data_IF_700272417559
#
_entry.id   IF_700272417559
#
_cell.length_a   1.000
_cell.length_b   1.000
_cell.length_c   1.000
_cell.angle_alpha   90.00
_cell.angle_beta   90.00
_cell.angle_gamma   90.00
#
_symmetry.space_group_name_H-M   'P 1'
#
loop_
_entity.id
_entity.type
_entity.pdbx_description
1 polymer ?
#
# COMPACT_ATOMS: atom_id res chain seq x y z
N UNK A 1 -5.79 -85.51 26.19
CA UNK A 1 -6.13 -84.69 27.76
C UNK A 1 -4.93 -83.54 26.81
N UNK A 2 -5.27 -82.15 27.81
CA UNK A 2 -4.75 -81.11 27.89
C UNK A 2 -3.01 -81.06 28.05
N UNK A 3 -2.16 -80.39 27.27
CA UNK A 3 -1.17 -79.51 28.02
C UNK A 3 -0.25 -78.41 26.94
N UNK A 4 0.02 -77.53 27.35
CA UNK A 4 0.89 -76.87 26.36
C UNK A 4 2.52 -76.32 27.32
N UNK A 5 2.93 -75.81 26.35
CA UNK A 5 4.69 -75.61 26.42
C UNK A 5 5.65 -75.38 25.29
N UNK A 6 6.11 -73.97 25.88
CA UNK A 6 6.63 -72.98 24.89
C UNK A 6 8.00 -73.52 23.59
N UNK A 7 8.63 -72.39 22.95
CA UNK A 7 9.31 -73.39 21.92
C UNK A 7 11.00 -72.60 22.66
N UNK A 8 12.13 -73.23 21.56
CA UNK A 8 13.22 -72.85 21.40
C UNK A 8 13.78 -72.83 19.93
N UNK A 9 15.13 -72.18 19.79
CA UNK A 9 15.48 -72.14 18.51
C UNK A 9 16.67 -72.65 17.72
N UNK A 10 17.48 -73.29 16.81
CA UNK A 10 18.35 -73.58 16.15
C UNK A 10 19.46 -72.44 15.45
N UNK A 11 20.72 -72.82 15.43
CA UNK A 11 21.66 -72.11 15.39
C UNK A 11 22.64 -71.04 13.49
N UNK A 12 23.24 -70.68 14.05
CA UNK A 12 23.77 -69.89 12.72
C UNK A 12 24.75 -70.83 12.20
N UNK A 13 24.76 -70.93 10.60
CA UNK A 13 26.45 -71.07 9.87
C UNK A 13 27.26 -69.75 9.59
N UNK A 14 28.58 -70.09 9.19
CA UNK A 14 29.20 -68.79 8.40
C UNK A 14 28.83 -68.81 7.51
N UNK A 15 29.38 -67.09 6.67
CA UNK A 15 29.48 -67.09 4.84
C UNK A 15 30.99 -67.71 4.57
N UNK A 16 30.77 -67.69 3.39
CA UNK A 16 31.96 -67.84 2.37
C UNK A 16 32.51 -66.60 2.23
N UNK A 17 33.32 -66.59 1.44
CA UNK A 17 34.43 -65.72 0.46
C UNK A 17 34.29 -65.35 -0.96
N UNK A 18 33.53 -63.91 -1.07
CA UNK A 18 33.64 -64.40 -2.44
C UNK A 18 35.01 -63.59 -3.10
N UNK A 19 35.60 -63.97 -4.25
CA UNK A 19 36.64 -63.20 -5.23
C UNK A 19 36.26 -61.76 -5.33
N UNK A 20 37.19 -60.93 -5.61
CA UNK A 20 37.19 -59.70 -6.27
C UNK A 20 37.42 -60.38 -7.82
N UNK A 21 36.48 -59.59 -8.44
CA UNK A 21 36.51 -59.66 -9.93
C UNK A 21 36.87 -58.21 -10.87
N UNK A 22 37.30 -58.21 -11.60
CA UNK A 22 37.57 -56.54 -12.24
C UNK A 22 36.72 -56.28 -13.25
N UNK A 23 35.69 -56.31 -13.18
CA UNK A 23 35.26 -55.32 -13.89
C UNK A 23 34.98 -53.91 -14.42
N UNK A 24 35.52 -53.57 -15.63
CA UNK A 24 35.63 -52.25 -15.94
C UNK A 24 34.20 -51.95 -16.12
N UNK A 25 33.69 -50.78 -15.37
CA UNK A 25 32.67 -50.03 -15.64
C UNK A 25 33.02 -48.50 -15.87
N UNK A 26 32.37 -47.70 -16.65
CA UNK A 26 32.18 -46.18 -17.39
C UNK A 26 31.85 -45.65 -16.18
N UNK A 27 33.18 -45.53 -15.36
CA UNK A 27 32.55 -44.16 -14.11
C UNK A 27 31.22 -43.18 -14.60
N UNK A 28 30.40 -43.04 -14.19
CA UNK A 28 29.02 -42.28 -14.24
C UNK A 28 29.25 -41.16 -14.00
N UNK A 29 29.07 -40.23 -15.96
CA UNK A 29 29.31 -38.84 -15.62
C UNK A 29 28.36 -38.19 -14.60
N UNK A 30 28.69 -37.30 -13.87
CA UNK A 30 28.24 -36.76 -12.30
C UNK A 30 26.89 -35.64 -12.59
N UNK A 31 26.21 -35.71 -11.83
CA UNK A 31 24.79 -34.82 -11.94
C UNK A 31 25.07 -32.89 -12.19
N UNK A 32 26.04 -32.90 -12.01
CA UNK A 32 26.49 -31.15 -11.78
C UNK A 32 26.41 -30.26 -13.18
N UNK A 33 26.70 -30.90 -14.05
CA UNK A 33 26.55 -30.08 -15.28
C UNK A 33 25.00 -29.25 -15.34
N UNK A 34 24.17 -30.07 -15.38
CA UNK A 34 23.14 -29.76 -15.57
C UNK A 34 22.47 -28.17 -14.85
N UNK A 35 22.58 -28.57 -13.59
CA UNK A 35 22.48 -27.40 -12.28
C UNK A 35 23.23 -25.97 -12.39
N UNK A 36 24.45 -26.20 -12.85
CA UNK A 36 25.38 -25.34 -12.96
C UNK A 36 24.86 -24.43 -13.98
N UNK A 37 24.58 -25.23 -15.89
CA UNK A 37 24.04 -24.50 -16.40
C UNK A 37 22.64 -23.88 -16.58
N UNK A 38 22.01 -24.33 -16.02
CA UNK A 38 20.57 -23.73 -15.44
C UNK A 38 20.37 -22.67 -14.49
N UNK A 39 21.65 -22.42 -13.31
CA UNK A 39 21.71 -21.46 -12.53
C UNK A 39 22.12 -20.31 -13.67
N UNK A 40 23.23 -20.31 -14.25
CA UNK A 40 24.00 -19.47 -15.62
C UNK A 40 23.00 -18.79 -15.70
N UNK A 41 22.15 -19.96 -17.08
CA UNK A 41 20.62 -18.95 -17.53
C UNK A 41 20.14 -18.36 -17.04
N UNK A 42 19.28 -18.34 -15.73
CA UNK A 42 18.45 -17.89 -14.90
C UNK A 42 19.35 -16.75 -14.95
N UNK A 43 20.83 -16.33 -14.49
CA UNK A 43 21.52 -15.20 -13.71
C UNK A 43 21.76 -14.18 -15.50
N UNK A 44 21.82 -14.93 -16.41
CA UNK A 44 21.78 -14.30 -17.61
C UNK A 44 20.74 -13.46 -18.24
N UNK A 45 19.54 -14.55 -17.63
CA UNK A 45 18.13 -13.56 -18.01
C UNK A 45 17.73 -12.64 -17.27
N UNK A 46 17.84 -12.77 -15.75
CA UNK A 46 17.80 -11.65 -14.40
C UNK A 46 18.64 -10.61 -14.84
N UNK A 47 20.01 -10.81 -15.53
CA UNK A 47 20.99 -9.36 -15.73
C UNK A 47 20.31 -8.68 -17.08
N UNK A 48 19.86 -9.64 -17.79
CA UNK A 48 18.80 -8.97 -19.30
C UNK A 48 18.16 -8.07 -18.51
N UNK A 49 17.16 -8.50 -17.68
CA UNK A 49 16.12 -7.85 -17.06
C UNK A 49 16.61 -6.71 -16.23
N UNK A 50 17.27 -6.65 -15.89
CA UNK A 50 18.57 -5.36 -15.16
C UNK A 50 18.64 -4.64 -15.64
N UNK A 51 19.64 -4.67 -17.38
CA UNK A 51 19.83 -3.49 -18.00
C UNK A 51 18.97 -3.32 -18.43
N UNK A 52 17.28 -3.55 -18.66
CA UNK A 52 16.62 -3.11 -19.06
C UNK A 52 15.80 -2.04 -18.65
N UNK A 53 15.90 -2.53 -17.05
CA UNK A 53 15.64 -1.56 -16.21
C UNK A 53 16.12 0.05 -15.72
N UNK A 54 17.79 -0.20 -16.20
CA UNK A 54 18.93 0.70 -15.78
C UNK A 54 18.32 1.70 -16.62
N UNK A 55 17.93 1.25 -17.89
CA UNK A 55 17.68 2.40 -19.26
C UNK A 55 16.48 3.07 -19.33
N UNK A 56 15.42 2.25 -18.27
CA UNK A 56 14.21 3.13 -17.81
C UNK A 56 14.20 4.79 -17.82
N UNK A 57 13.29 5.25 -18.58
CA UNK A 57 12.78 7.01 -17.81
C UNK A 57 12.24 7.17 -16.63
N UNK A 58 11.35 6.23 -16.36
CA UNK A 58 10.79 6.12 -15.16
C UNK A 58 11.78 6.62 -13.70
N UNK A 59 12.72 6.18 -14.40
CA UNK A 59 14.53 6.24 -12.98
C UNK A 59 14.37 7.82 -12.61
N UNK A 60 13.80 8.88 -13.20
CA UNK A 60 13.97 10.21 -13.14
C UNK A 60 13.42 10.06 -11.20
N UNK A 61 12.47 9.16 -10.89
CA UNK A 61 12.00 9.27 -9.46
C UNK A 61 13.15 9.28 -8.66
N UNK A 62 13.50 9.89 -7.48
CA UNK A 62 14.60 9.71 -6.73
C UNK A 62 15.55 8.87 -5.68
N UNK A 63 16.01 8.86 -6.14
CA UNK A 63 17.27 7.57 -5.75
C UNK A 63 16.85 6.98 -4.74
N UNK A 64 16.48 7.10 -3.37
CA UNK A 64 16.04 6.28 -1.95
C UNK A 64 14.84 5.75 -2.26
N UNK A 65 13.97 5.85 -3.51
CA UNK A 65 12.80 5.41 -3.96
C UNK A 65 12.96 3.72 -3.87
N UNK A 66 11.25 3.40 -4.07
CA UNK A 66 11.15 1.69 -3.84
C UNK A 66 11.24 1.50 -5.52
N UNK A 67 11.28 2.09 -6.47
CA UNK A 67 11.73 0.96 -7.38
C UNK A 67 13.13 0.82 -7.95
N UNK A 68 14.02 2.43 -7.39
CA UNK A 68 15.55 2.42 -7.85
C UNK A 68 15.80 0.78 -6.62
N UNK A 69 15.06 0.91 -5.41
CA UNK A 69 15.41 0.16 -4.13
C UNK A 69 15.44 -1.51 -4.81
N UNK A 70 14.45 -1.49 -5.24
CA UNK A 70 13.77 -3.10 -5.98
C UNK A 70 15.15 -3.51 -6.87
N UNK A 71 15.32 -2.35 -7.76
CA UNK A 71 16.45 -3.09 -9.14
C UNK A 71 17.83 -2.98 -8.23
N UNK A 72 18.07 -2.17 -7.10
CA UNK A 72 19.63 -2.55 -6.36
C UNK A 72 19.67 -3.79 -5.52
N UNK A 73 18.39 -4.29 -5.27
CA UNK A 73 18.48 -5.41 -4.41
C UNK A 73 18.61 -6.59 -5.24
N UNK A 74 17.76 -6.22 -6.72
CA UNK A 74 18.47 -7.53 -7.32
C UNK A 74 19.92 -7.77 -8.23
N UNK A 75 19.41 -6.32 -8.53
CA UNK A 75 21.25 -6.67 -8.97
C UNK A 75 22.80 -6.91 -8.03
N UNK A 76 22.35 -6.45 -6.57
CA UNK A 76 23.02 -7.35 -5.39
C UNK A 76 23.31 -8.32 -5.41
N UNK A 77 22.00 -9.28 -5.56
CA UNK A 77 22.13 -10.51 -5.40
C UNK A 77 22.36 -10.92 -6.67
N UNK A 78 22.01 -10.73 -7.69
CA UNK A 78 22.81 -10.47 -8.72
C UNK A 78 23.90 -11.01 -9.01
N UNK A 79 25.28 -9.94 -8.53
CA UNK A 79 26.55 -9.57 -8.01
C UNK A 79 27.30 -11.12 -7.56
N UNK A 80 26.20 -11.62 -6.14
CA UNK A 80 26.65 -12.43 -5.37
C UNK A 80 26.51 -13.63 -5.62
N UNK A 81 25.84 -14.06 -6.57
CA UNK A 81 25.38 -14.90 -7.53
C UNK A 81 26.44 -15.20 -8.47
N UNK A 82 27.03 -14.76 -8.95
CA UNK A 82 28.06 -14.23 -10.27
C UNK A 82 29.94 -14.69 -9.60
N UNK A 83 29.51 -14.09 -8.43
CA UNK A 83 30.84 -14.36 -7.26
C UNK A 83 30.85 -16.06 -6.95
N UNK A 84 29.89 -16.12 -6.59
CA UNK A 84 29.67 -18.01 -5.81
C UNK A 84 29.87 -18.94 -7.23
N UNK A 85 29.49 -18.56 -8.69
CA UNK A 85 29.36 -19.30 -9.43
C UNK A 85 30.67 -19.31 -10.14
N UNK A 86 31.28 -18.37 -9.75
CA UNK A 86 33.18 -18.12 -10.08
C UNK A 86 33.95 -18.91 -9.25
N UNK A 87 33.52 -18.96 -7.93
CA UNK A 87 34.23 -19.55 -6.99
C UNK A 87 34.00 -21.43 -7.28
N UNK A 88 32.88 -21.64 -7.38
CA UNK A 88 32.59 -22.88 -7.66
C UNK A 88 33.48 -23.01 -8.79
N UNK A 89 32.95 -22.93 -10.19
CA UNK A 89 34.38 -23.07 -11.09
C UNK A 89 36.08 -22.99 -11.11
N UNK A 90 36.18 -22.21 -10.02
CA UNK A 90 37.22 -22.09 -9.89
C UNK A 90 38.13 -22.93 -8.67
N UNK A 91 37.78 -23.89 -7.97
CA UNK A 91 38.21 -24.11 -6.51
C UNK A 91 37.70 -25.89 -7.06
N UNK A 92 37.01 -26.42 -7.83
CA UNK A 92 36.94 -27.85 -8.15
C UNK A 92 36.14 -28.54 -7.06
N UNK A 93 35.58 -27.88 -6.21
CA UNK A 93 35.31 -28.86 -4.72
C UNK A 93 34.85 -28.07 -3.77
N UNK A 94 33.77 -27.79 -2.98
CA UNK A 94 33.37 -27.68 -1.87
C UNK A 94 33.53 -26.26 -1.12
N UNK A 95 32.46 -24.95 -1.46
CA UNK A 95 32.36 -24.26 -1.07
C UNK A 95 31.86 -24.21 0.18
N UNK A 96 31.95 -23.65 1.71
CA UNK A 96 31.16 -24.00 3.30
C UNK A 96 29.61 -23.98 2.97
N UNK A 97 29.25 -24.91 3.88
CA UNK A 97 27.98 -25.48 4.15
C UNK A 97 27.47 -23.99 4.81
N UNK A 98 27.29 -23.13 4.82
CA UNK A 98 26.37 -21.93 5.57
C UNK A 98 26.45 -20.86 4.77
N UNK A 99 26.25 -21.41 3.40
CA UNK A 99 26.04 -19.98 2.60
C UNK A 99 24.65 -20.15 1.76
N UNK A 100 23.97 -19.23 1.64
CA UNK A 100 22.39 -19.06 0.95
C UNK A 100 23.22 -19.52 -0.54
N UNK A 101 21.88 -20.60 -1.26
CA UNK A 101 22.46 -21.47 -2.40
C UNK A 101 21.81 -20.17 -3.51
N UNK A 102 22.92 -20.44 -4.66
CA UNK A 102 22.59 -19.08 -5.97
C UNK A 102 21.41 -19.35 -6.11
N UNK A 103 20.82 -20.90 -6.54
CA UNK A 103 19.30 -21.20 -7.03
C UNK A 103 18.42 -20.21 -6.25
N UNK A 104 18.83 -20.00 -4.92
CA UNK A 104 17.51 -19.12 -3.89
C UNK A 104 17.76 -17.90 -4.07
N UNK A 105 18.97 -16.98 -4.38
CA UNK A 105 19.35 -15.92 -4.49
C UNK A 105 18.73 -15.08 -5.95
N UNK A 106 19.16 -16.20 -6.78
CA UNK A 106 18.46 -15.79 -7.75
C UNK A 106 16.87 -15.97 -7.69
N UNK A 107 16.33 -16.44 -6.74
CA UNK A 107 14.79 -16.80 -6.79
C UNK A 107 14.01 -15.31 -6.06
N UNK A 108 15.23 -14.82 -5.06
CA UNK A 108 14.63 -13.88 -4.63
C UNK A 108 15.06 -12.69 -5.75
N UNK A 109 16.04 -12.13 -6.18
CA UNK A 109 16.35 -11.65 -7.27
C UNK A 109 15.07 -11.60 -8.79
N UNK A 110 14.88 -12.52 -9.09
CA UNK A 110 13.76 -12.47 -9.75
C UNK A 110 12.44 -12.22 -9.48
N UNK A 111 11.96 -12.75 -8.06
CA UNK A 111 10.81 -12.17 -7.16
C UNK A 111 10.97 -10.72 -7.05
N UNK A 112 11.94 -9.53 -6.75
CA UNK A 112 12.12 -8.44 -6.88
C UNK A 112 12.02 -7.67 -8.13
N UNK A 113 12.32 -8.03 -9.32
CA UNK A 113 12.20 -7.52 -10.42
C UNK A 113 10.07 -7.97 -11.29
N UNK A 114 10.02 -9.04 -10.52
CA UNK A 114 8.65 -9.75 -10.79
C UNK A 114 7.70 -8.50 -9.96
N UNK A 115 8.00 -7.69 -9.13
CA UNK A 115 7.20 -6.86 -8.03
C UNK A 115 7.91 -5.34 -8.68
N UNK A 116 8.84 -5.42 -9.12
CA UNK A 116 9.20 -3.84 -10.24
C UNK A 116 8.54 -3.45 -11.76
N UNK A 117 7.89 -4.72 -11.83
CA UNK A 117 7.45 -4.61 -13.40
C UNK A 117 5.80 -4.65 -13.23
N UNK A 118 5.22 -5.67 -12.08
CA UNK A 118 4.23 -5.26 -11.15
C UNK A 118 3.70 -3.99 -11.40
N UNK A 119 4.71 -3.42 -10.60
CA UNK A 119 3.90 -2.26 -10.37
C UNK A 119 4.60 -1.02 -11.32
N UNK A 120 5.06 -0.81 -12.15
CA UNK A 120 5.78 -0.30 -13.69
C UNK A 120 4.24 -0.31 -14.28
N UNK A 121 3.45 -1.58 -14.33
CA UNK A 121 2.24 -1.65 -14.96
C UNK A 121 1.24 -1.30 -14.48
N UNK A 122 0.98 -0.63 -12.92
CA UNK A 122 0.02 -0.39 -12.11
C UNK A 122 -0.05 1.20 -12.54
N UNK A 123 1.35 1.59 -12.42
CA UNK A 123 1.48 3.08 -12.62
C UNK A 123 0.93 3.62 -14.32
N UNK A 124 1.43 2.40 -15.29
CA UNK A 124 0.69 3.17 -16.59
C UNK A 124 -0.42 3.05 -16.76
N UNK A 125 -1.28 2.04 -15.96
CA UNK A 125 -2.75 1.90 -16.16
C UNK A 125 -3.02 2.87 -15.65
N UNK A 126 -2.63 3.66 -14.07
CA UNK A 126 -2.94 4.57 -13.27
C UNK A 126 -2.73 5.72 -14.16
N UNK A 127 -2.37 5.56 -14.80
CA UNK A 127 -1.35 7.05 -16.09
C UNK A 127 -2.89 6.98 -17.04
N UNK A 128 -3.35 6.06 -17.56
CA UNK A 128 -4.01 5.71 -18.57
C UNK A 128 -5.30 6.27 -18.25
N UNK A 129 -5.93 5.73 -16.99
CA UNK A 129 -6.94 6.60 -16.98
C UNK A 129 -7.11 7.37 -16.10
N UNK A 130 -6.46 8.16 -15.91
CA UNK A 130 -6.07 9.38 -15.19
C UNK A 130 -6.09 10.38 -16.58
N UNK A 131 -5.55 10.21 -17.71
CA UNK A 131 -5.29 11.15 -18.46
C UNK A 131 -6.92 11.01 -19.20
N UNK A 132 -7.06 9.80 -19.19
CA UNK A 132 -8.84 9.36 -20.18
C UNK A 132 -9.79 10.55 -18.95
N UNK A 133 -9.84 10.43 -17.31
CA UNK A 133 -10.61 10.97 -16.70
C UNK A 133 -10.43 12.58 -17.08
N UNK A 134 -9.38 12.90 -16.93
CA UNK A 134 -8.87 14.21 -17.17
C UNK A 134 -9.40 15.04 -18.52
N UNK A 135 -9.46 14.60 -19.78
CA UNK A 135 -10.00 14.47 -20.50
C UNK A 135 -11.88 15.09 -21.04
N UNK A 136 -12.23 13.46 -19.92
CA UNK A 136 -13.85 13.30 -19.79
C UNK A 136 -14.46 15.07 -18.61
N UNK A 137 -13.33 15.32 -18.06
CA UNK A 137 -13.41 16.44 -17.34
C UNK A 137 -13.79 18.03 -17.73
N UNK A 138 -12.24 17.83 -18.45
CA UNK A 138 -11.63 19.10 -19.59
C UNK A 138 -13.09 19.49 -20.01
N UNK A 139 -14.48 18.61 -20.73
CA UNK A 139 -15.45 18.77 -21.34
C UNK A 139 -16.86 19.57 -20.26
N UNK A 140 -16.56 19.07 -19.15
CA UNK A 140 -17.84 19.64 -17.94
C UNK A 140 -18.19 21.46 -19.12
N UNK A 141 -16.66 22.22 -18.89
CA UNK A 141 -17.13 23.57 -18.88
C UNK A 141 -17.90 23.75 -19.68
N UNK A 142 -17.68 22.97 -20.73
CA UNK A 142 -18.61 23.71 -22.54
C UNK A 142 -19.41 23.18 -22.92
N UNK A 143 -20.59 24.02 -23.92
CA UNK A 143 -21.57 24.04 -24.26
C UNK A 143 -22.28 22.76 -24.08
N UNK A 144 -21.41 21.66 -24.20
CA UNK A 144 -21.92 20.51 -24.45
C UNK A 144 -21.09 20.00 -23.30
N UNK A 145 -22.23 19.20 -22.08
CA UNK A 145 -21.19 18.44 -20.59
C UNK A 145 -21.00 17.32 -21.36
N UNK A 146 -19.89 16.49 -20.97
CA UNK A 146 -19.83 15.24 -21.25
C UNK A 146 -20.96 14.38 -20.60
N UNK A 147 -20.68 13.20 -21.44
CA UNK A 147 -22.19 12.56 -21.53
C UNK A 147 -22.28 11.49 -20.00
N UNK A 148 -22.61 11.77 -19.61
CA UNK A 148 -22.48 10.84 -17.89
C UNK A 148 -22.17 9.13 -18.67
N UNK A 149 -22.89 9.20 -19.45
CA UNK A 149 -22.89 7.11 -19.87
C UNK A 149 -21.33 7.22 -20.20
N UNK A 150 -19.94 8.31 -20.57
CA UNK A 150 -18.60 8.00 -21.04
C UNK A 150 -18.31 8.08 -19.46
N UNK A 151 -18.60 8.54 -18.55
CA UNK A 151 -17.87 8.08 -17.05
C UNK A 151 -18.85 6.81 -16.56
N UNK A 152 -19.69 6.11 -16.78
CA UNK A 152 -20.28 4.73 -16.54
C UNK A 152 -19.00 3.59 -17.57
N UNK A 153 -18.70 4.30 -18.65
CA UNK A 153 -17.54 3.49 -19.41
C UNK A 153 -16.75 2.77 -18.95
N UNK A 154 -16.11 4.13 -18.48
CA UNK A 154 -14.55 4.20 -18.02
C UNK A 154 -15.09 3.35 -16.39
N UNK A 155 -15.93 3.61 -15.63
CA UNK A 155 -15.95 2.79 -14.17
C UNK A 155 -16.53 1.52 -14.42
N UNK A 156 -17.58 0.90 -15.52
CA UNK A 156 -17.46 0.01 -15.95
C UNK A 156 -15.95 -1.02 -16.36
N UNK A 157 -15.07 -0.36 -16.88
CA UNK A 157 -13.93 -0.68 -16.92
C UNK A 157 -12.99 -0.95 -16.07
N UNK A 158 -13.13 0.24 -15.12
CA UNK A 158 -12.38 -0.15 -13.48
C UNK A 158 -12.93 -1.00 -12.91
N UNK A 159 -14.18 -1.43 -12.58
CA UNK A 159 -14.78 -2.50 -12.35
C UNK A 159 -14.08 -3.78 -12.53
N UNK A 160 -14.25 -3.77 -14.18
CA UNK A 160 -14.28 -5.71 -14.82
C UNK A 160 -12.65 -5.60 -14.49
N UNK A 161 -11.39 -4.25 -14.72
CA UNK A 161 -10.29 -4.78 -14.15
C UNK A 161 -9.99 -4.88 -12.83
N UNK A 162 -10.96 -4.68 -12.05
CA UNK A 162 -10.50 -5.46 -10.62
C UNK A 162 -11.44 -6.13 -9.94
N UNK A 163 -11.75 -7.09 -10.72
CA UNK A 163 -12.79 -8.54 -10.86
C UNK A 163 -12.22 -9.32 -10.20
N UNK A 164 -10.80 -9.32 -11.01
CA UNK A 164 -9.74 -10.29 -11.01
C UNK A 164 -8.47 -10.76 -9.65
N UNK A 165 -8.83 -9.44 -8.95
CA UNK A 165 -7.57 -9.08 -8.24
C UNK A 165 -8.02 -9.46 -6.39
N UNK A 166 -7.18 -10.63 -5.95
CA UNK A 166 -7.54 -10.80 -4.43
C UNK A 166 -6.66 -10.08 -3.36
N UNK A 167 -5.63 -9.07 -3.58
CA UNK A 167 -4.99 -8.05 -3.20
C UNK A 167 -4.63 -6.93 -3.51
N UNK A 168 -5.17 -5.65 -2.77
CA UNK A 168 -4.44 -4.36 -2.90
C UNK A 168 -3.47 -3.78 -3.64
N UNK A 169 -2.23 -4.61 -3.35
CA UNK A 169 -1.02 -4.89 -4.18
C UNK A 169 -0.97 -4.98 -6.17
N UNK A 170 -2.14 -5.68 -6.05
CA UNK A 170 -2.81 -5.79 -7.77
C UNK A 170 -3.27 -4.89 -8.30
N UNK A 171 -4.08 -4.02 -7.57
CA UNK A 171 -4.89 -2.70 -7.89
C UNK A 171 -4.57 -1.31 -7.80
N UNK A 172 -3.71 -1.80 -6.74
CA UNK A 172 -2.90 0.10 -6.03
C UNK A 172 -1.11 0.33 -6.70
N UNK A 173 -0.81 1.29 -6.84
CA UNK A 173 0.62 1.01 -6.51
C UNK A 173 1.05 1.27 -5.32
N UNK A 174 2.60 1.43 -5.18
CA UNK A 174 2.88 1.17 -3.62
C UNK A 174 3.00 2.54 -2.84
N UNK A 175 2.15 2.80 -2.04
CA UNK A 175 2.35 4.12 -1.12
C UNK A 175 3.05 4.62 -0.70
N UNK A 176 3.47 6.08 -1.15
CA UNK A 176 4.56 7.03 -0.95
C UNK A 176 4.98 7.15 -2.51
N UNK A 177 4.92 6.22 -3.44
CA UNK A 177 5.59 6.63 -4.75
C UNK A 177 5.17 8.10 -4.80
N UNK A 178 6.04 8.82 -5.70
CA UNK A 178 5.77 10.28 -6.60
C UNK A 178 4.98 10.57 -7.49
N UNK A 179 3.40 9.74 -7.47
CA UNK A 179 3.16 8.98 -9.07
C UNK A 179 2.23 10.27 -9.49
N UNK A 180 1.82 11.72 -8.52
CA UNK A 180 1.78 12.81 -8.64
C UNK A 180 2.95 13.89 -9.89
N UNK A 181 3.95 13.53 -9.37
CA UNK A 181 4.90 13.94 -10.06
C UNK A 181 5.39 13.33 -11.24
N UNK A 182 5.60 12.47 -10.99
CA UNK A 182 5.60 11.28 -12.73
C UNK A 182 4.66 11.42 -13.80
N UNK A 183 3.89 12.23 -13.50
CA UNK A 183 2.85 12.27 -14.20
C UNK A 183 2.83 13.95 -14.78
N UNK A 184 3.25 15.14 -13.89
CA UNK A 184 3.19 16.32 -14.44
C UNK A 184 3.61 16.58 -15.81
N UNK A 185 4.11 15.92 -16.05
CA UNK A 185 4.90 16.46 -17.31
C UNK A 185 3.66 15.86 -18.69
N UNK A 186 2.41 15.37 -18.21
CA UNK A 186 1.54 14.89 -19.12
C UNK A 186 -0.09 15.56 -18.59
N UNK A 187 -0.49 15.51 -17.63
CA UNK A 187 -0.98 15.88 -16.69
C UNK A 187 -1.08 17.63 -16.32
N UNK A 188 -2.19 18.60 -16.57
CA UNK A 188 -1.81 19.47 -15.71
C UNK A 188 -1.34 19.69 -14.10
N UNK A 189 0.19 20.32 -14.30
CA UNK A 189 0.43 20.31 -13.06
C UNK A 189 -0.19 20.23 -11.78
N UNK A 190 -0.93 21.59 -11.91
CA UNK A 190 -2.51 22.26 -10.30
C UNK A 190 -2.98 21.23 -10.09
N UNK A 191 -3.74 20.22 -11.05
CA UNK A 191 -4.54 19.54 -10.69
C UNK A 191 -4.77 17.66 -10.92
N UNK A 192 -3.52 17.30 -11.30
CA UNK A 192 -2.67 15.71 -11.73
C UNK A 192 -3.24 15.40 -10.57
N UNK A 193 -3.40 15.73 -9.12
CA UNK A 193 -3.51 15.08 -7.80
C UNK A 193 -5.30 14.58 -8.10
N UNK A 194 -5.87 15.39 -8.32
CA UNK A 194 -7.28 15.16 -8.35
C UNK A 194 -7.90 14.06 -9.29
N UNK A 195 -6.75 13.87 -10.45
CA UNK A 195 -7.40 12.62 -11.43
C UNK A 195 -6.88 11.60 -10.71
N UNK A 196 -5.50 11.45 -10.20
CA UNK A 196 -4.87 10.34 -9.73
C UNK A 196 -5.89 9.69 -8.28
N UNK A 197 -6.18 10.50 -7.47
CA UNK A 197 -6.82 10.44 -6.14
C UNK A 197 -8.03 10.30 -6.75
N UNK A 198 -8.78 10.88 -7.69
CA UNK A 198 -10.06 10.32 -7.91
C UNK A 198 -9.96 8.50 -9.14
N UNK A 199 -9.05 8.35 -9.77
CA UNK A 199 -8.81 7.09 -10.39
C UNK A 199 -8.68 6.04 -8.78
N UNK A 200 -7.65 6.30 -7.89
CA UNK A 200 -6.87 5.42 -7.17
C UNK A 200 -8.33 5.04 -6.17
N UNK A 201 -9.20 6.02 -5.73
CA UNK A 201 -10.12 6.05 -5.36
C UNK A 201 -11.35 4.94 -5.66
N UNK A 202 -11.74 5.26 -7.14
CA UNK A 202 -12.59 4.09 -7.17
C UNK A 202 -11.67 2.94 -7.48
N UNK A 203 -10.91 2.31 -7.94
CA UNK A 203 -9.90 0.74 -7.63
C UNK A 203 -10.05 0.56 -6.64
N UNK A 204 -9.92 1.03 -5.54
CA UNK A 204 -10.06 0.49 -4.77
C UNK A 204 -11.72 0.04 -3.72
N UNK A 205 -12.22 1.03 -4.38
CA UNK A 205 -13.78 0.86 -3.79
C UNK A 205 -14.33 -0.29 -4.89
N UNK A 206 -13.98 -0.06 -5.78
CA UNK A 206 -14.41 -1.64 -6.75
C UNK A 206 -13.56 -2.78 -6.30
N UNK A 207 -12.47 -2.65 -6.29
CA UNK A 207 -11.67 -4.47 -5.37
C UNK A 207 -12.49 -4.46 -4.26
N UNK A 208 -12.62 -3.35 -3.30
CA UNK A 208 -12.93 -3.76 -1.88
C UNK A 208 -14.67 -3.81 -1.83
N UNK A 209 -15.76 -3.34 -2.52
CA UNK A 209 -16.51 -4.25 -3.00
C UNK A 209 -16.95 -5.56 -4.00
N UNK A 210 -15.84 -5.87 -4.49
CA UNK A 210 -15.72 -7.23 -5.26
C UNK A 210 -14.72 -8.44 -4.11
N UNK A 211 -13.94 -8.52 -3.14
CA UNK A 211 -13.27 -9.02 -2.94
C UNK A 211 -13.85 -9.64 -1.60
N UNK A 212 -14.76 -8.90 -0.82
CA UNK A 212 -16.18 -9.16 0.34
C UNK A 212 -17.51 -9.13 0.02
N UNK A 213 -17.86 -9.44 -1.51
CA UNK A 213 -19.25 -9.51 -2.09
C UNK A 213 -20.07 -8.73 -1.69
N UNK A 214 -19.61 -7.20 -1.50
CA UNK A 214 -19.95 -6.72 0.09
C UNK A 214 -21.56 -5.46 -0.76
N UNK A 215 -20.74 -5.19 -2.20
CA UNK A 215 -22.27 -4.24 -2.75
C UNK A 215 -22.88 -5.09 -3.39
N UNK A 216 -24.01 -5.64 -3.49
CA UNK A 216 -25.25 -6.59 -4.11
C UNK A 216 -25.31 -6.10 -5.56
N UNK A 217 -25.77 -5.04 -5.43
CA UNK A 217 -26.09 -3.76 -6.69
C UNK A 217 -25.35 -3.34 -7.55
N UNK A 218 -25.11 -3.74 -9.19
CA UNK A 218 -24.26 -2.81 -9.93
C UNK A 218 -24.21 -1.68 -9.95
N UNK A 219 -25.14 -1.24 -9.91
CA UNK A 219 -26.09 0.01 -10.10
C UNK A 219 -25.49 0.74 -8.91
N UNK A 220 -25.43 0.50 -7.60
CA UNK A 220 -25.47 0.87 -6.53
C UNK A 220 -23.68 0.85 -6.20
N UNK A 221 -22.45 0.01 -7.14
CA UNK A 221 -21.24 0.15 -7.35
C UNK A 221 -20.97 0.95 -8.12
N UNK A 222 -21.81 1.40 -9.27
CA UNK A 222 -21.03 1.97 -10.13
C UNK A 222 -21.52 3.74 -9.26
N UNK A 223 -22.78 3.66 -8.56
CA UNK A 223 -22.95 4.84 -7.90
C UNK A 223 -21.98 5.55 -7.35
N UNK A 224 -21.64 4.46 -6.26
CA UNK A 224 -20.39 4.65 -5.33
C UNK A 224 -18.75 5.34 -5.95
N UNK A 225 -18.55 4.26 -7.33
CA UNK A 225 -17.50 4.66 -8.07
C UNK A 225 -17.34 5.64 -8.75
N UNK A 226 -18.14 6.41 -9.37
CA UNK A 226 -18.71 7.42 -9.77
C UNK A 226 -18.54 8.31 -9.51
N UNK A 227 -19.10 8.16 -7.97
CA UNK A 227 -18.76 9.54 -7.43
C UNK A 227 -17.37 9.29 -6.63
N UNK A 228 -16.81 8.50 -6.49
CA UNK A 228 -15.49 8.57 -5.89
C UNK A 228 -14.24 9.41 -7.17
N UNK A 229 -15.03 8.83 -8.38
CA UNK A 229 -14.55 9.65 -9.51
C UNK A 229 -14.56 10.92 -9.23
N UNK A 230 -15.72 11.74 -9.00
CA UNK A 230 -16.00 12.54 -9.51
C UNK A 230 -15.71 13.84 -7.58
N UNK A 231 -15.54 13.21 -6.50
CA UNK A 231 -15.50 13.73 -5.71
C UNK A 231 -14.76 15.12 -5.21
N UNK A 232 -13.69 15.38 -6.03
CA UNK A 232 -12.45 16.20 -5.69
C UNK A 232 -12.71 17.44 -7.08
N UNK A 233 -13.96 17.10 -8.10
CA UNK A 233 -13.85 18.32 -9.18
C UNK A 233 -14.00 19.36 -9.03
N UNK A 234 -14.87 19.82 -7.89
CA UNK A 234 -14.73 21.10 -7.53
C UNK A 234 -13.86 22.22 -6.67
N UNK A 235 -12.49 20.89 -6.97
CA UNK A 235 -11.36 21.64 -6.16
C UNK A 235 -10.66 22.14 -7.70
N UNK A 236 -10.86 21.89 -8.85
CA UNK A 236 -10.63 22.57 -10.28
C UNK A 236 -10.72 23.74 -10.40
N UNK A 237 -11.35 24.17 -10.13
CA UNK A 237 -11.80 25.98 -9.71
C UNK A 237 -11.55 26.26 -8.47
N UNK A 238 -10.85 25.74 -7.62
CA UNK A 238 -10.08 26.40 -6.16
C UNK A 238 -8.64 27.04 -6.95
N UNK A 239 -8.04 27.93 -5.97
CA UNK A 239 -6.66 28.65 -6.37
C UNK A 239 -5.45 26.67 -5.80
N UNK A 240 -5.07 26.52 -6.87
CA UNK A 240 -3.83 25.57 -6.35
C UNK A 240 -2.90 25.65 -5.75
N UNK A 241 -2.76 26.56 -5.06
CA UNK A 241 -2.14 26.85 -3.58
C UNK A 241 -2.78 26.53 -2.65
N UNK A 242 -4.25 26.96 -2.44
CA UNK A 242 -4.86 26.27 -1.26
C UNK A 242 -5.09 24.45 -1.20
N UNK A 243 -5.08 24.25 -2.45
CA UNK A 243 -5.11 23.07 -2.82
C UNK A 243 -4.16 21.93 -2.48
N UNK A 244 -2.89 22.56 -2.44
CA UNK A 244 -1.90 21.64 -2.11
C UNK A 244 -1.53 22.01 -0.49
N UNK A 245 -1.59 22.68 -0.32
CA UNK A 245 -1.07 22.97 1.11
C UNK A 245 -2.18 23.07 1.90
N UNK A 246 -2.83 21.89 2.22
CA UNK A 246 -4.29 22.02 2.78
C UNK A 246 -3.95 21.55 4.28
N UNK A 247 -2.94 20.95 4.49
CA UNK A 247 -2.27 21.36 5.96
C UNK A 247 -2.15 22.02 6.70
N UNK A 248 -1.63 23.56 6.18
CA UNK A 248 -1.37 24.42 6.63
C UNK A 248 -1.99 25.98 6.39
N UNK A 249 -3.41 25.61 6.20
CA UNK A 249 -4.01 26.60 5.83
C UNK A 249 -4.63 27.74 6.77
N UNK A 250 -4.53 28.85 6.12
CA UNK A 250 -5.38 29.87 6.95
C UNK A 250 -6.84 30.04 7.58
N UNK A 251 -7.58 30.06 8.03
CA UNK A 251 -9.08 30.00 8.67
C UNK A 251 -9.93 30.21 7.28
N UNK A 252 -9.58 31.15 6.40
CA UNK A 252 -10.28 31.80 5.30
C UNK A 252 -10.09 30.65 3.92
N UNK A 253 -8.59 30.32 4.10
CA UNK A 253 -8.23 29.27 2.91
C UNK A 253 -8.98 27.88 3.50
N UNK A 254 -9.36 27.26 4.63
CA UNK A 254 -9.61 25.83 5.32
C UNK A 254 -11.45 26.17 4.65
N UNK A 255 -11.89 27.52 4.39
CA UNK A 255 -13.32 27.70 4.48
C UNK A 255 -13.88 27.63 3.11
N UNK A 256 -12.51 27.98 1.82
CA UNK A 256 -12.89 27.86 0.62
C UNK A 256 -12.52 26.18 0.35
N UNK A 257 -11.45 25.47 0.55
CA UNK A 257 -11.52 24.41 1.05
C UNK A 257 -12.54 23.50 0.89
N UNK A 258 -13.22 24.04 2.40
CA UNK A 258 -14.24 22.93 2.87
C UNK A 258 -15.56 23.05 1.79
N UNK A 259 -15.62 24.07 0.50
CA UNK A 259 -17.08 24.11 -0.31
C UNK A 259 -16.66 23.24 -1.39
N UNK A 260 -15.52 22.90 -1.54
CA UNK A 260 -15.13 21.58 -2.91
C UNK A 260 -16.21 20.76 -3.19
N UNK A 261 -17.01 20.12 -2.22
CA UNK A 261 -17.58 18.60 -2.26
C UNK A 261 -19.22 19.61 -2.70
N UNK A 262 -19.62 20.38 -2.35
CA UNK A 262 -21.11 21.18 -3.61
C UNK A 262 -20.81 22.20 -4.60
N UNK A 263 -19.29 22.52 -4.66
CA UNK A 263 -18.77 22.61 -5.72
C UNK A 263 -18.90 21.42 -6.92
N UNK A 264 -18.69 20.42 -6.59
CA UNK A 264 -18.43 19.04 -7.27
C UNK A 264 -19.57 18.44 -7.33
N UNK A 265 -20.45 18.29 -6.27
CA UNK A 265 -22.12 18.13 -6.86
C UNK A 265 -22.98 19.30 -7.41
N UNK A 266 -22.33 20.31 -7.62
CA UNK A 266 -22.85 20.94 -8.46
C UNK A 266 -22.38 20.98 -10.28
N UNK A 267 -21.33 20.38 -9.70
CA UNK A 267 -20.95 20.78 -11.29
C UNK A 267 -21.70 19.29 -11.85
N UNK A 268 -21.44 18.21 -11.24
CA UNK A 268 -22.18 16.95 -11.52
C UNK A 268 -23.81 17.63 -11.40
N UNK A 269 -24.36 17.89 -11.27
CA UNK A 269 -25.99 18.49 -11.57
C UNK A 269 -25.92 19.43 -12.42
N UNK A 270 -25.21 19.77 -13.45
CA UNK A 270 -24.75 20.19 -15.10
C UNK A 270 -24.52 19.36 -15.72
N UNK A 271 -24.47 18.19 -15.66
CA UNK A 271 -24.41 16.94 -16.75
C UNK A 271 -25.76 16.48 -17.16
N UNK A 272 -26.00 15.76 -18.48
CA UNK A 272 -27.02 15.15 -18.47
C UNK A 272 -27.34 14.18 -18.16
N UNK A 273 -28.76 14.55 -17.32
CA UNK A 273 -29.30 13.36 -16.38
C UNK A 273 -28.02 12.83 -15.36
N UNK A 274 -27.59 12.89 -14.40
CA UNK A 274 -26.79 12.86 -13.80
C UNK A 274 -27.92 12.30 -12.27
N UNK A 275 -27.63 10.53 -12.00
CA UNK A 275 -28.29 10.30 -10.86
C UNK A 275 -27.78 10.97 -9.00
N UNK A 276 -28.73 11.18 -8.97
CA UNK A 276 -29.49 12.04 -7.43
C UNK A 276 -28.64 11.33 -6.29
N UNK A 277 -28.28 10.54 -6.10
CA UNK A 277 -27.40 9.52 -5.73
C UNK A 277 -25.98 9.99 -5.68
N UNK A 278 -25.75 9.87 -6.79
CA UNK A 278 -23.85 10.10 -7.32
C UNK A 278 -23.74 11.95 -6.52
N UNK A 279 -24.52 12.87 -6.92
CA UNK A 279 -24.10 14.53 -6.36
C UNK A 279 -24.51 13.88 -5.26
N UNK A 280 -25.35 13.33 -4.01
CA UNK A 280 -25.37 13.38 -2.84
C UNK A 280 -24.17 12.25 -2.03
N UNK A 281 -23.77 11.76 -3.12
CA UNK A 281 -22.52 11.21 -2.32
C UNK A 281 -21.13 11.94 -1.97
N UNK A 282 -21.44 12.58 -2.97
CA UNK A 282 -20.59 13.53 -3.78
C UNK A 282 -20.34 14.77 -3.04
N UNK A 283 -21.58 15.60 -2.46
CA UNK A 283 -21.43 16.38 -1.54
C UNK A 283 -21.38 16.33 -0.31
N UNK A 284 -21.20 14.90 0.46
CA UNK A 284 -20.69 14.20 1.51
C UNK A 284 -19.79 13.55 2.16
N UNK A 285 -18.81 13.31 1.09
CA UNK A 285 -17.54 12.45 1.52
C UNK A 285 -16.80 12.63 2.23
N UNK A 286 -16.79 14.44 2.65
CA UNK A 286 -16.23 14.55 4.16
C UNK A 286 -17.16 14.89 5.79
N UNK A 287 -18.34 13.70 5.42
CA UNK A 287 -18.90 13.44 6.21
C UNK A 287 -18.57 12.18 6.99
N UNK A 288 -18.35 12.85 8.63
CA UNK A 288 -18.41 11.56 9.54
C UNK A 288 -19.31 11.04 10.57
N UNK A 289 -19.20 10.14 10.91
CA UNK A 289 -20.28 9.23 11.65
C UNK A 289 -20.56 9.83 13.03
N UNK A 290 -19.24 10.26 13.84
CA UNK A 290 -19.72 11.30 14.92
C UNK A 290 -19.93 12.76 14.87
N UNK A 291 -20.23 13.27 13.93
CA UNK A 291 -21.21 14.86 12.78
C UNK A 291 -19.47 15.49 12.96
N UNK A 292 -18.28 15.00 12.81
CA UNK A 292 -17.31 15.90 13.18
C UNK A 292 -16.66 16.83 11.84
N UNK A 293 -17.15 16.09 10.71
CA UNK A 293 -17.26 16.03 9.41
C UNK A 293 -17.58 17.25 8.91
N UNK A 294 -17.99 17.37 7.29
CA UNK A 294 -18.63 18.30 6.58
C UNK A 294 -19.08 17.98 5.16
N UNK A 295 -19.82 19.02 4.46
CA UNK A 295 -20.18 20.33 5.15
C UNK A 295 -21.64 20.55 5.20
N UNK A 296 -22.08 19.13 5.84
CA UNK A 296 -23.72 19.53 6.81
C UNK A 296 -23.24 18.78 7.88
N UNK A 297 -22.39 17.91 8.31
CA UNK A 297 -22.24 17.69 10.07
C UNK A 297 -23.04 16.53 10.30
N UNK A 298 -23.32 15.75 9.67
CA UNK A 298 -24.12 14.32 9.29
C UNK A 298 -23.69 13.31 10.06
N UNK A 299 -25.08 12.67 10.84
CA UNK A 299 -24.89 11.72 11.80
C UNK A 299 -24.73 10.14 11.49
N UNK A 300 -24.49 9.35 12.42
CA UNK A 300 -24.66 8.04 11.21
C UNK A 300 -25.87 7.73 10.89
N UNK A 301 -26.47 7.73 11.29
CA UNK A 301 -28.13 8.01 11.55
C UNK A 301 -28.40 7.94 9.95
N UNK A 302 -27.58 9.11 8.99
CA UNK A 302 -27.61 9.75 7.73
C UNK A 302 -26.73 9.04 6.85
N UNK A 303 -25.92 8.14 7.31
CA UNK A 303 -25.54 7.54 6.04
C UNK A 303 -25.80 6.40 5.57
N UNK A 304 -25.61 5.65 4.55
CA UNK A 304 -25.78 4.83 3.82
C UNK A 304 -24.25 4.12 3.81
N UNK A 305 -24.55 2.87 2.98
CA UNK A 305 -23.36 1.92 2.80
C UNK A 305 -22.21 2.64 1.73
N UNK A 306 -23.10 3.37 0.89
CA UNK A 306 -22.66 3.60 -0.12
C UNK A 306 -21.80 5.43 0.19
N UNK A 307 -22.11 5.63 1.71
CA UNK A 307 -21.46 7.11 1.81
C UNK A 307 -20.02 6.14 2.92
N UNK A 308 -20.67 4.95 3.46
CA UNK A 308 -19.52 4.89 4.31
C UNK A 308 -18.47 4.27 3.60
N UNK A 309 -18.64 3.47 2.61
CA UNK A 309 -17.48 2.70 2.10
C UNK A 309 -17.02 4.05 1.23
N UNK A 310 -17.04 4.99 0.83
CA UNK A 310 -16.95 5.99 0.37
C UNK A 310 -16.03 7.53 1.00
N UNK A 311 -16.73 7.10 2.53
CA UNK A 311 -15.70 8.21 3.02
C UNK A 311 -14.32 7.47 3.74
N UNK A 312 -14.64 6.03 3.84
CA UNK A 312 -13.81 5.40 4.48
C UNK A 312 -12.59 5.20 3.33
N UNK A 313 -12.86 4.98 2.05
CA UNK A 313 -11.96 4.71 1.06
C UNK A 313 -11.10 6.36 0.83
N UNK A 314 -11.64 7.54 0.92
CA UNK A 314 -11.68 8.53 0.42
C UNK A 314 -10.46 9.05 1.70
N UNK A 315 -10.39 8.32 2.85
CA UNK A 315 -9.65 8.83 3.86
C UNK A 315 -8.12 8.10 3.55
N UNK A 316 -8.29 6.53 3.46
CA UNK A 316 -7.61 5.83 2.79
C UNK A 316 -6.44 6.60 1.63
N UNK A 317 -7.25 7.36 0.82
CA UNK A 317 -6.37 7.84 -0.45
C UNK A 317 -5.88 9.13 -0.15
N UNK A 318 -6.25 9.80 0.51
CA UNK A 318 -5.50 11.58 1.16
C UNK A 318 -4.42 10.69 1.90
N UNK A 319 -4.26 9.39 2.64
CA UNK A 319 -3.04 9.36 3.37
C UNK A 319 -2.33 8.45 2.70
N UNK A 320 -2.63 7.87 1.45
CA UNK A 320 -1.65 7.16 0.39
C UNK A 320 -0.70 8.12 -0.08
N UNK A 321 -1.20 9.23 -0.37
CA UNK A 321 -0.40 10.51 -1.00
C UNK A 321 0.69 11.09 0.18
N UNK A 322 0.33 11.23 1.03
CA UNK A 322 0.91 11.52 2.09
C UNK A 322 2.44 11.54 2.87
N UNK A 323 3.18 11.99 1.37
CA UNK A 323 4.76 12.00 2.01
C UNK A 323 5.33 12.77 2.67
N UNK A 324 4.70 12.85 4.40
CA UNK A 324 5.17 13.39 5.73
C UNK A 324 6.96 13.50 5.50
N UNK A 325 7.63 14.65 5.76
CA UNK A 325 8.66 15.02 5.30
C UNK A 325 10.23 13.74 6.15
N UNK A 326 10.63 13.47 5.12
CA UNK A 326 11.98 11.92 5.43
C UNK A 326 12.61 12.46 6.29
N UNK A 327 12.27 12.73 7.80
CA UNK A 327 13.59 12.96 8.93
C UNK A 327 13.88 11.32 9.16
N UNK A 328 14.78 11.74 8.88
CA UNK A 328 15.33 9.92 9.12
C UNK A 328 14.74 8.66 8.18
N UNK A 329 16.22 8.04 7.53
CA UNK A 329 15.71 6.52 6.76
C UNK A 329 14.07 6.15 6.46
N UNK A 330 14.45 6.03 4.88
CA UNK A 330 13.57 5.36 3.97
C UNK A 330 12.50 4.64 4.17
N UNK A 331 11.39 5.02 4.94
CA UNK A 331 10.22 4.58 5.46
C UNK A 331 9.83 3.21 4.79
N UNK A 332 10.04 2.54 4.50
CA UNK A 332 9.48 1.10 4.12
C UNK A 332 8.38 0.65 3.49
N UNK A 333 7.65 0.76 2.29
CA UNK A 333 6.39 0.43 1.85
C UNK A 333 5.47 0.17 2.86
N UNK A 334 5.84 -1.19 3.25
CA UNK A 334 5.25 -1.63 4.78
C UNK A 334 4.79 -0.64 5.86
N UNK A 335 5.88 -0.13 6.58
CA UNK A 335 5.69 0.45 7.32
C UNK A 335 4.73 1.98 7.16
N UNK A 336 4.90 2.32 5.95
CA UNK A 336 4.03 3.41 5.35
C UNK A 336 2.38 2.62 5.17
N UNK A 337 2.05 1.38 5.07
CA UNK A 337 1.13 1.04 5.09
C UNK A 337 0.52 0.46 6.07
N UNK A 338 1.51 0.20 7.57
CA UNK A 338 1.09 0.02 8.83
C UNK A 338 0.53 1.76 9.32
N UNK A 339 1.65 2.76 9.22
CA UNK A 339 0.89 3.90 9.62
C UNK A 339 -0.53 4.25 8.92
N UNK A 340 -0.45 3.71 7.60
CA UNK A 340 -1.79 4.10 7.00
C UNK A 340 -3.10 3.47 7.82
N UNK A 341 -2.50 1.75 8.39
CA UNK A 341 -3.55 1.36 8.96
C UNK A 341 -4.03 1.88 10.24
N UNK A 342 -2.92 2.43 10.79
CA UNK A 342 -3.09 2.67 12.33
C UNK A 342 -3.75 4.07 12.39
N UNK A 343 -3.42 4.72 11.36
CA UNK A 343 -4.55 6.07 11.26
C UNK A 343 -5.81 5.62 10.74
N UNK A 344 -6.31 4.92 9.92
CA UNK A 344 -7.43 4.34 9.70
C UNK A 344 -8.40 3.56 11.10
N UNK A 345 -7.60 2.93 11.32
CA UNK A 345 -8.02 2.18 12.81
C UNK A 345 -8.74 2.95 13.71
N UNK A 346 -7.66 4.46 13.85
CA UNK A 346 -7.89 5.40 14.88
C UNK A 346 -9.01 6.12 14.82
N UNK A 347 -9.00 6.55 13.74
CA UNK A 347 -10.22 7.01 12.97
C UNK A 347 -11.98 6.59 13.15
N UNK A 348 -11.77 5.10 12.61
CA UNK A 348 -12.79 3.91 13.09
C UNK A 348 -13.24 4.07 14.58
N UNK A 349 -12.34 3.41 15.54
CA UNK A 349 -12.25 3.71 16.87
C UNK A 349 -12.95 4.92 17.55
N UNK A 350 -12.70 5.97 17.03
CA UNK A 350 -13.62 7.44 17.43
C UNK A 350 -14.61 7.87 17.05
N UNK A 351 -15.25 6.71 16.09
CA UNK A 351 -16.47 6.92 15.50
C UNK A 351 -16.63 7.94 14.19
N UNK A 352 -15.13 8.25 13.83
CA UNK A 352 -15.08 9.16 12.61
C UNK A 352 -15.58 8.16 11.29
N UNK A 353 -15.11 7.13 11.28
CA UNK A 353 -15.21 6.26 9.85
C UNK A 353 -16.09 4.66 10.34
N UNK A 354 -16.42 3.83 9.51
CA UNK A 354 -17.09 2.84 9.80
C UNK A 354 -16.00 1.80 10.14
N UNK A 355 -16.41 0.98 10.87
CA UNK A 355 -15.06 0.00 11.28
C UNK A 355 -15.43 -1.24 10.56
N UNK A 356 -16.48 -1.35 9.98
CA UNK A 356 -16.37 -2.88 9.12
C UNK A 356 -15.82 -2.24 7.48
N UNK A 357 -15.81 -1.29 6.95
CA UNK A 357 -15.21 -0.80 5.63
C UNK A 357 -13.98 -0.56 5.78
N UNK A 358 -13.48 0.02 7.21
CA UNK A 358 -12.22 0.26 7.24
C UNK A 358 -11.53 -0.81 7.42
N UNK A 359 -11.78 -2.16 8.01
CA UNK A 359 -11.34 -3.43 8.28
C UNK A 359 -11.39 -3.88 6.73
N UNK A 360 -12.37 -4.01 6.06
CA UNK A 360 -12.34 -4.56 4.91
C UNK A 360 -11.35 -3.76 4.16
N UNK A 361 -11.05 -2.65 3.84
CA UNK A 361 -9.71 -1.83 2.75
C UNK A 361 -8.56 -2.59 3.56
N UNK A 362 -8.57 -2.97 5.01
CA UNK A 362 -7.04 -3.29 4.83
C UNK A 362 -6.73 -4.82 5.27
N UNK A 363 -8.05 -5.59 5.34
CA UNK A 363 -7.64 -6.94 5.40
C UNK A 363 -7.17 -8.04 3.96
N UNK A 364 -7.43 -7.53 2.99
CA UNK A 364 -6.79 -7.09 1.62
C UNK A 364 -5.50 -7.27 1.30
N UNK A 365 -5.06 -6.44 2.01
CA UNK A 365 -3.44 -6.67 2.18
C UNK A 365 -2.80 -7.83 2.81
N UNK A 366 -1.87 -8.40 2.38
CA UNK A 366 -1.26 -9.85 2.98
C UNK A 366 -0.91 -9.84 4.29
N UNK A 367 -0.55 -8.20 4.37
CA UNK A 367 0.68 -8.12 5.32
C UNK A 367 -0.02 -7.26 6.32
N UNK A 368 -1.50 -6.76 6.17
CA UNK A 368 -1.81 -6.07 6.85
C UNK A 368 -3.04 -6.42 8.27
N UNK A 369 -3.42 -8.12 7.73
CA UNK A 369 -4.60 -9.01 8.10
C UNK A 369 -4.25 -8.70 9.78
N UNK A 370 -2.82 -9.36 10.24
CA UNK A 370 -2.72 -8.64 11.83
C UNK A 370 -2.88 -7.78 12.71
N UNK A 371 -3.22 -6.78 11.72
CA UNK A 371 -3.63 -5.08 12.46
C UNK A 371 -4.76 -5.26 12.53
N UNK A 372 -5.68 -5.79 11.12
CA UNK A 372 -7.20 -5.14 11.20
C UNK A 372 -7.80 -6.08 12.63
N UNK A 373 -7.35 -7.12 12.58
CA UNK A 373 -8.22 -8.03 13.82
C UNK A 373 -8.24 -7.46 15.18
N UNK A 374 -8.96 -7.14 15.60
CA UNK A 374 -9.05 -7.11 17.09
C UNK A 374 -8.57 -8.43 17.93
N UNK A 375 -7.64 -8.12 19.15
CA UNK A 375 -6.88 -8.71 20.06
C UNK A 375 -6.31 -10.37 20.12
N UNK A 376 -4.71 -9.81 19.50
CA UNK A 376 -3.90 -10.80 20.05
C UNK A 376 -3.06 -10.48 19.92
N UNK A 377 -3.10 -9.75 22.06
CA UNK A 377 -1.79 -9.12 22.53
C UNK A 377 -0.31 -10.06 22.26
N UNK A 378 0.29 -10.30 21.61
CA UNK A 378 1.82 -11.03 21.20
C UNK A 378 2.55 -10.36 21.78
N UNK A 379 3.39 -10.62 22.60
CA UNK A 379 4.76 -9.73 23.05
C UNK A 379 5.25 -9.53 22.06
N UNK A 380 5.87 -8.27 21.69
CA UNK A 380 6.80 -7.93 20.92
C UNK A 380 8.32 -8.74 20.94
N UNK A 381 8.19 -9.16 20.05
CA UNK A 381 10.17 -10.05 20.02
C UNK A 381 11.23 -8.87 19.97
N UNK A 382 11.88 -9.31 20.94
CA UNK A 382 12.94 -8.04 21.91
C UNK A 382 14.01 -8.40 20.65
N UNK A 383 14.77 -6.89 20.29
CA UNK A 383 15.62 -6.80 19.37
C UNK A 383 16.87 -7.47 20.17
N UNK A 384 17.64 -7.88 19.38
CA UNK A 384 19.07 -8.24 20.10
C UNK A 384 19.97 -7.38 20.76
N UNK A 385 20.26 -7.48 22.48
CA UNK A 385 20.87 -6.31 22.52
C UNK A 385 21.92 -6.67 22.13
N UNK A 386 22.64 -5.10 21.37
CA UNK A 386 24.32 -4.75 21.32
C UNK A 386 25.09 -4.79 22.49
N UNK A 387 26.17 -5.38 22.21
CA UNK A 387 27.32 -4.94 23.77
C UNK A 387 27.91 -3.53 23.59
N UNK A 388 27.56 -2.87 24.50
CA UNK A 388 28.03 -2.23 25.27
C UNK A 388 28.90 -2.30 26.11
N UNK A 389 30.62 -1.98 25.19
CA UNK A 389 31.56 -1.76 25.96
C UNK A 389 32.04 -0.91 26.87
N UNK A 390 32.03 -1.41 27.82
CA UNK A 390 32.45 -0.87 29.22
C UNK A 390 33.36 0.55 29.10
N UNK A 391 33.18 1.68 29.54
CA UNK A 391 34.22 2.98 30.59
C UNK A 391 33.49 2.95 31.68
N UNK A 392 33.61 2.76 32.50
CA UNK A 392 33.26 3.42 34.04
C UNK A 392 34.10 5.21 34.27
N UNK A 393 33.03 5.87 35.18
CA UNK A 393 33.50 6.67 35.83
C UNK A 393 32.54 7.14 36.83
N UNK A 394 32.85 6.42 37.93
CA UNK A 394 32.47 7.38 39.12
C UNK A 394 31.47 8.90 39.71
N UNK A 395 30.22 8.37 40.21
CA UNK A 395 29.55 9.54 40.85
C UNK A 395 29.47 10.42 42.24
N UNK A 396 29.02 11.37 42.84
CA UNK A 396 27.99 12.13 42.50
C UNK A 396 28.29 13.58 43.02
N UNK A 397 26.37 13.84 42.84
CA UNK A 397 25.86 14.64 43.84
C UNK A 397 24.40 15.10 43.27
N UNK A 398 23.91 15.68 44.27
CA UNK A 398 22.80 16.35 44.12
C UNK A 398 22.63 17.48 45.61
N UNK A 399 21.18 17.91 45.78
CA UNK A 399 19.86 18.37 45.33
C UNK A 399 18.83 19.22 45.19
N UNK A 400 17.61 19.50 44.91
CA UNK A 400 16.89 19.79 45.39
C UNK A 400 16.76 21.91 44.87
N UNK A 401 15.83 21.88 44.27
CA UNK A 401 14.85 23.06 45.18
C UNK A 401 13.27 22.89 44.76
N UNK A 402 12.15 23.08 45.50
CA UNK A 402 10.76 23.33 45.04
C UNK A 402 10.49 24.32 45.65
N UNK A 403 9.67 25.26 44.94
CA UNK A 403 9.06 26.27 45.51
C UNK A 403 7.58 26.35 44.66
N UNK A 404 6.63 26.13 44.51
CA UNK A 404 5.10 26.39 45.14
C UNK A 404 4.90 27.88 45.10
N UNK A 405 3.26 27.81 44.14
CA UNK A 405 2.29 29.04 44.00
C UNK A 405 1.98 29.75 45.30
N UNK A 406 1.60 30.75 44.91
CA UNK A 406 0.57 31.25 45.80
C UNK A 406 -0.94 31.47 45.26
N UNK A 407 -1.67 31.16 45.84
CA UNK A 407 -3.19 31.64 45.51
C UNK A 407 -4.02 32.78 45.53
N UNK A 408 -5.22 33.14 45.11
CA UNK A 408 -5.99 34.22 46.36
C UNK A 408 -5.67 35.19 45.89
N UNK A 409 -6.80 36.60 45.85
CA UNK A 409 -8.41 35.85 45.50
C UNK A 409 -9.58 36.72 44.90
N UNK A 410 -10.19 36.26 44.78
CA UNK A 410 -11.99 36.96 44.85
C UNK A 410 -11.89 38.51 44.27
N UNK A 411 -12.49 39.48 43.55
CA UNK A 411 -14.01 39.72 43.85
C UNK A 411 -13.87 40.22 42.06
N UNK A 412 -15.20 40.94 41.63
CA UNK A 412 -16.49 41.12 41.86
C UNK A 412 -17.40 40.99 40.46
N UNK A 413 -18.84 40.50 40.36
CA UNK A 413 -19.59 41.14 39.16
C UNK A 413 -19.52 42.59 38.21
N UNK A 414 -19.62 41.97 37.24
CA UNK A 414 -20.69 42.93 36.94
C UNK A 414 -21.66 42.46 35.49
N UNK A 415 -22.34 42.91 35.07
CA UNK A 415 -23.44 42.38 33.78
C UNK A 415 -24.25 43.83 33.29
N UNK A 416 -24.31 43.72 31.79
CA UNK A 416 -25.22 44.33 31.13
C UNK A 416 -24.88 43.71 29.62
N UNK A 417 -26.12 42.98 29.06
CA UNK A 417 -27.35 43.41 28.35
C UNK A 417 -26.87 43.79 26.82
N UNK A 418 -27.11 43.21 26.13
CA UNK A 418 -27.22 43.48 24.32
C UNK A 418 -28.15 44.13 24.21
N UNK A 419 -27.64 44.63 22.80
CA UNK A 419 -28.42 44.78 21.31
C UNK A 419 -27.60 45.30 20.29
N UNK A 420 -27.99 44.98 18.97
CA UNK A 420 -27.20 45.47 17.77
C UNK A 420 -28.01 46.40 16.59
N UNK A 421 -26.40 46.79 15.85
CA UNK A 421 -26.90 47.52 14.51
C UNK A 421 -26.48 46.45 13.81
#
# INVERSE_FOLDING_TARGET
MKTTSDPVSPPHPQPPEVRLDAGHDRAARTPHSNDTTTIRRRYDQLMSRLRRIAIDPVRRVPENDYLPALHRGALTLAKRVYHDIRLSTAKGGDTPSDQISPTALLKVGESMLDRHDQQQQLLAELKELSLELCGLISEMPRERPPKYTKIVELTDRIIEQSATQTTIEQVLPQPGLPITEILTGELPTSHTRVYVEAITAAQLIAWTAGAHNAIKSREQLQHIMIAALLRDVGCLVIDPQVIHNHEQLKQTQLGLYRRHPRLSAAMIGRMRRPPISVARLVARHHERLDGTGFPAQLSDLQFNEALRLLTAATDYVAMYRSTAPVNHFVTHPESRRREMAQALSSRAKRGQLDHDWVERILIGSEQLHELASPEKTGTPPQLPKQHQLHSDHVRPSAPHHQTQLPNDEVTTHQSIVAQPH
#
